data_IF_083146884830
#
_entry.id   IF_083146884830
#
_cell.length_a   1.000
_cell.length_b   1.000
_cell.length_c   1.000
_cell.angle_alpha   90.00
_cell.angle_beta   90.00
_cell.angle_gamma   90.00
#
_symmetry.space_group_name_H-M   'P 1'
#
loop_
_entity.id
_entity.type
_entity.pdbx_description
1 polymer ?
#
# COMPACT_ATOMS: atom_id res chain seq x y z
N UNK A 1 22.46 -14.96 -24.76
CA UNK A 1 21.58 -14.34 -24.07
C UNK A 1 22.43 -12.86 -23.51
N UNK A 2 22.38 -11.98 -23.77
CA UNK A 2 22.61 -10.97 -23.04
C UNK A 2 22.18 -10.68 -21.64
N UNK A 3 23.31 -11.11 -20.35
CA UNK A 3 22.86 -10.76 -19.48
C UNK A 3 22.66 -9.02 -19.24
N UNK A 4 21.78 -8.80 -18.84
CA UNK A 4 21.44 -7.35 -18.42
C UNK A 4 23.14 -6.95 -17.35
N UNK A 5 23.28 -5.78 -17.47
CA UNK A 5 24.12 -5.67 -16.34
C UNK A 5 23.18 -5.30 -15.28
N UNK A 6 23.53 -4.96 -13.86
CA UNK A 6 23.24 -4.93 -12.54
C UNK A 6 22.26 -3.34 -12.83
N UNK A 7 23.29 -2.13 -12.82
CA UNK A 7 22.36 -1.12 -13.35
C UNK A 7 21.90 -1.16 -14.07
N UNK A 8 21.58 -1.58 -15.79
CA UNK A 8 20.78 -1.77 -16.04
C UNK A 8 19.32 -2.51 -15.72
N UNK A 9 18.92 -3.55 -14.77
CA UNK A 9 17.94 -4.40 -14.36
C UNK A 9 17.67 -2.75 -13.08
N UNK A 10 18.88 -2.61 -12.20
CA UNK A 10 18.11 -1.16 -11.72
C UNK A 10 17.84 0.15 -12.00
N UNK A 11 18.08 0.34 -13.17
CA UNK A 11 17.28 1.73 -13.90
C UNK A 11 16.00 1.33 -14.37
N UNK A 12 15.83 -0.25 -14.96
CA UNK A 12 14.22 -0.22 -15.26
C UNK A 12 13.37 -0.81 -13.92
N UNK A 13 13.95 -1.12 -12.94
CA UNK A 13 12.68 -1.39 -11.56
C UNK A 13 12.55 0.19 -11.00
N UNK A 14 13.40 0.88 -11.03
CA UNK A 14 13.07 2.27 -10.59
C UNK A 14 11.98 3.04 -11.55
N UNK A 15 12.46 2.59 -13.08
CA UNK A 15 11.89 3.34 -13.95
C UNK A 15 9.81 2.86 -13.52
N UNK A 16 10.25 1.44 -13.72
CA UNK A 16 8.94 0.30 -13.24
C UNK A 16 7.91 1.03 -11.86
N UNK A 17 8.74 1.60 -10.97
CA UNK A 17 8.57 2.08 -9.62
C UNK A 17 7.79 3.22 -10.12
N UNK A 18 8.81 4.40 -10.86
CA UNK A 18 8.20 5.91 -10.86
C UNK A 18 7.05 5.70 -12.09
N UNK A 19 6.32 5.08 -13.03
CA UNK A 19 5.39 4.68 -13.55
C UNK A 19 4.18 4.24 -12.69
N UNK A 20 4.51 3.64 -11.48
CA UNK A 20 3.33 2.99 -10.36
C UNK A 20 3.30 1.86 -10.66
N UNK A 21 4.01 1.01 -11.51
CA UNK A 21 3.79 -0.40 -11.88
C UNK A 21 4.31 -1.29 -10.30
N UNK A 22 4.96 -0.45 -9.30
CA UNK A 22 4.76 -1.13 -8.16
C UNK A 22 3.84 -2.09 -7.64
N UNK A 23 3.47 -2.95 -7.61
CA UNK A 23 2.55 -4.05 -6.48
C UNK A 23 2.41 -3.37 -5.29
N UNK A 24 3.80 -3.03 -4.30
CA UNK A 24 3.59 -2.32 -3.05
C UNK A 24 4.85 -1.20 -2.85
N UNK A 25 4.90 -0.86 -2.22
CA UNK A 25 5.61 0.15 -2.19
C UNK A 25 5.37 0.69 -0.57
N UNK A 26 6.42 0.36 0.01
CA UNK A 26 6.80 0.82 1.75
C UNK A 26 7.76 1.86 2.02
N UNK A 27 7.57 2.62 2.67
CA UNK A 27 8.69 3.80 3.33
C UNK A 27 9.40 3.26 4.24
N UNK A 28 10.77 3.11 4.12
CA UNK A 28 11.80 3.38 5.12
C UNK A 28 12.43 4.39 5.91
N UNK A 29 12.72 4.38 6.81
CA UNK A 29 13.89 5.68 7.65
C UNK A 29 15.01 5.79 6.70
N UNK A 30 15.12 7.68 6.75
CA UNK A 30 16.38 7.47 5.72
C UNK A 30 15.92 7.57 4.65
N UNK A 31 14.91 8.04 4.13
CA UNK A 31 14.42 8.32 2.80
C UNK A 31 14.68 7.14 2.00
N UNK A 32 14.57 5.97 2.45
CA UNK A 32 14.29 4.76 1.79
C UNK A 32 13.16 4.36 1.37
N UNK A 33 13.37 3.33 0.46
CA UNK A 33 11.80 2.46 0.38
C UNK A 33 12.24 1.45 -0.30
N UNK A 34 11.20 0.38 0.16
CA UNK A 34 11.23 -0.99 -0.47
C UNK A 34 9.78 -1.45 -1.28
N UNK A 35 10.12 -1.22 -1.97
CA UNK A 35 9.24 -1.89 -3.27
C UNK A 35 9.02 -3.52 -3.99
N UNK A 36 7.76 -3.93 -4.18
CA UNK A 36 7.70 -5.21 -4.48
C UNK A 36 7.11 -4.99 -6.39
N UNK A 37 8.27 -5.61 -6.75
CA UNK A 37 7.51 -5.06 -8.99
C UNK A 37 7.50 -6.34 -9.50
N UNK A 38 6.90 -6.70 -10.76
CA UNK A 38 6.93 -7.61 -11.07
C UNK A 38 7.21 -6.97 -12.47
N UNK A 39 8.26 -7.42 -13.20
CA UNK A 39 8.35 -7.47 -14.45
C UNK A 39 7.71 -8.47 -15.27
N UNK A 40 6.76 -8.27 -16.71
CA UNK A 40 6.02 -9.21 -17.41
C UNK A 40 6.84 -9.31 -18.74
N UNK A 41 7.89 -8.77 -19.25
CA UNK A 41 9.13 -9.07 -20.10
C UNK A 41 9.95 -10.18 -19.32
N UNK A 42 10.32 -10.42 -18.53
CA UNK A 42 10.74 -11.52 -18.45
C UNK A 42 10.14 -12.40 -17.25
N UNK A 43 8.59 -12.56 -16.84
CA UNK A 43 8.22 -13.02 -16.11
C UNK A 43 8.71 -13.66 -14.62
N UNK A 44 9.57 -11.87 -14.20
CA UNK A 44 10.50 -12.34 -12.72
C UNK A 44 9.45 -11.17 -12.18
N UNK A 45 10.08 -11.57 -10.76
CA UNK A 45 9.46 -10.60 -9.46
C UNK A 45 10.44 -9.99 -8.67
N UNK A 46 10.41 -9.08 -8.47
CA UNK A 46 12.00 -7.87 -7.96
C UNK A 46 11.22 -7.68 -6.56
N UNK A 47 12.31 -7.40 -5.47
CA UNK A 47 11.74 -6.67 -4.39
C UNK A 47 13.24 -5.64 -4.04
N UNK A 48 13.20 -4.28 -4.70
CA UNK A 48 13.69 -3.79 -4.76
C UNK A 48 13.67 -2.47 -3.50
N UNK A 49 15.19 -2.44 -2.81
CA UNK A 49 15.18 -1.55 -2.08
C UNK A 49 16.33 -0.05 -2.46
N UNK A 50 15.52 0.71 -2.44
CA UNK A 50 16.49 2.21 -2.68
C UNK A 50 16.59 3.30 -1.80
N UNK A 51 17.18 4.26 -1.61
CA UNK A 51 17.44 5.43 -1.28
C UNK A 51 16.39 7.09 -2.13
N UNK A 52 16.25 7.63 -1.98
CA UNK A 52 16.08 8.96 -2.53
C UNK A 52 17.00 8.85 -3.59
N UNK A 53 16.86 9.26 -4.92
CA UNK A 53 17.58 9.92 -5.76
C UNK A 53 17.20 11.22 -5.80
N UNK A 54 18.33 12.54 -5.01
CA UNK A 54 18.13 13.29 -5.50
C UNK A 54 18.28 14.24 -7.00
N UNK A 55 18.62 13.29 -7.81
CA UNK A 55 19.07 13.73 -9.59
C UNK A 55 17.62 13.40 -10.39
N UNK A 56 16.76 13.37 -9.53
CA UNK A 56 15.42 13.28 -10.96
C UNK A 56 15.60 11.32 -11.35
N UNK A 57 15.88 10.90 -11.58
CA UNK A 57 16.61 9.56 -12.01
C UNK A 57 17.59 9.38 -13.31
N UNK A 58 18.28 10.66 -12.78
CA UNK A 58 19.69 10.65 -13.44
C UNK A 58 20.87 9.55 -12.93
N UNK A 59 21.00 9.51 -11.75
CA UNK A 59 21.95 8.50 -11.16
C UNK A 59 20.94 7.14 -10.18
N UNK A 60 21.38 6.10 -10.18
CA UNK A 60 21.37 5.15 -9.06
C UNK A 60 21.62 5.19 -8.11
N UNK A 61 20.51 5.93 -6.85
CA UNK A 61 21.13 6.15 -5.72
C UNK A 61 21.83 5.17 -5.20
N UNK A 62 22.55 5.48 -3.83
CA UNK A 62 23.75 4.76 -3.35
C UNK A 62 22.80 3.89 -2.38
N UNK A 63 23.09 2.49 -2.09
CA UNK A 63 22.95 1.62 -1.43
C UNK A 63 21.60 1.05 -2.45
N UNK A 64 21.61 1.49 -3.57
CA UNK A 64 20.22 0.45 -4.08
C UNK A 64 20.50 -0.98 -4.46
N UNK A 65 20.06 -1.55 -3.32
CA UNK A 65 20.09 -3.25 -3.78
C UNK A 65 18.06 -3.90 -4.15
N UNK A 66 18.81 -4.91 -5.18
CA UNK A 66 17.83 -5.66 -5.59
C UNK A 66 17.51 -7.27 -5.25
N UNK A 67 16.64 -7.84 -4.98
CA UNK A 67 16.51 -9.04 -4.86
C UNK A 67 15.82 -9.72 -6.25
N UNK A 68 16.10 -10.80 -7.18
CA UNK A 68 15.40 -11.43 -8.07
C UNK A 68 14.44 -12.58 -7.61
N UNK A 69 13.69 -13.09 -8.04
CA UNK A 69 12.63 -14.14 -8.06
C UNK A 69 11.87 -14.76 -8.87
N UNK A 70 11.65 -16.10 -9.26
CA UNK A 70 11.33 -16.50 -10.49
C UNK A 70 10.00 -16.64 -10.52
N UNK A 71 9.13 -15.64 -9.05
CA UNK A 71 7.61 -16.00 -9.10
C UNK A 71 7.15 -14.83 -8.21
N UNK A 72 5.90 -14.51 -8.41
CA UNK A 72 5.43 -12.99 -7.76
C UNK A 72 5.37 -13.48 -6.31
N UNK A 73 4.78 -15.30 -5.80
CA UNK A 73 4.70 -15.68 -4.32
C UNK A 73 5.93 -15.57 -3.74
N UNK A 74 7.34 -15.94 -4.34
CA UNK A 74 8.29 -16.08 -3.63
C UNK A 74 8.84 -14.83 -3.57
N UNK A 75 8.89 -13.83 -4.53
CA UNK A 75 9.12 -12.20 -4.14
C UNK A 75 8.06 -11.95 -3.15
N UNK A 76 6.64 -12.05 -2.97
CA UNK A 76 6.07 -11.41 -2.19
C UNK A 76 6.26 -11.97 -0.95
N UNK A 77 7.14 -13.45 -0.50
CA UNK A 77 7.37 -13.98 1.02
C UNK A 77 8.59 -13.01 1.37
N UNK A 78 9.09 -12.99 0.31
CA UNK A 78 10.35 -12.11 0.79
C UNK A 78 10.63 -10.67 1.06
N UNK A 79 9.53 -10.21 0.15
CA UNK A 79 9.50 -8.58 0.63
C UNK A 79 8.78 -8.70 1.91
N UNK A 80 7.62 -9.41 2.80
CA UNK A 80 7.13 -9.23 4.03
C UNK A 80 8.32 -10.04 5.40
N UNK A 81 9.04 -10.73 4.52
CA UNK A 81 10.23 -10.97 5.74
C UNK A 81 11.17 -9.71 5.59
N UNK A 82 11.45 -9.18 4.81
CA UNK A 82 12.34 -7.64 4.86
C UNK A 82 11.38 -6.97 5.69
N UNK A 83 10.32 -6.75 5.42
CA UNK A 83 9.33 -5.22 5.88
C UNK A 83 9.21 -5.65 7.37
N UNK A 84 9.09 -7.23 7.77
CA UNK A 84 9.26 -7.47 9.31
C UNK A 84 10.67 -7.14 9.76
N UNK A 85 11.74 -7.79 9.72
CA UNK A 85 13.09 -7.37 9.68
C UNK A 85 12.99 -5.94 9.97
N UNK A 86 13.21 -5.32 8.93
CA UNK A 86 12.97 -3.64 8.84
C UNK A 86 12.01 -2.70 9.93
N UNK A 87 10.49 -3.83 10.23
CA UNK A 87 9.74 -3.31 11.61
C UNK A 87 10.41 -3.43 12.86
N UNK A 88 11.34 -4.86 13.06
CA UNK A 88 11.39 -5.14 14.28
C UNK A 88 13.16 -4.00 14.18
N UNK A 89 13.98 -3.58 13.07
CA UNK A 89 15.10 -2.63 13.50
C UNK A 89 14.39 -1.68 13.87
N UNK A 90 13.01 -1.23 13.86
CA UNK A 90 12.48 0.27 13.59
C UNK A 90 12.96 1.05 12.22
N UNK A 91 13.45 0.83 11.42
CA UNK A 91 13.51 1.56 10.32
C UNK A 91 12.23 1.57 9.37
N UNK A 92 11.08 0.82 9.80
CA UNK A 92 9.69 1.20 9.03
C UNK A 92 9.15 2.46 9.10
N UNK A 93 9.18 3.64 8.31
CA UNK A 93 8.11 4.70 8.36
C UNK A 93 6.50 4.52 9.09
N UNK A 94 6.07 3.35 9.96
CA UNK A 94 4.74 3.38 9.95
C UNK A 94 4.19 5.05 9.79
N UNK A 95 3.40 4.70 8.68
CA UNK A 95 2.47 5.74 7.92
C UNK A 95 1.23 5.81 9.31
N UNK A 96 1.72 6.98 9.79
CA UNK A 96 0.86 6.90 11.12
C UNK A 96 -1.00 6.18 10.92
N UNK A 97 -0.65 5.45 11.32
CA UNK A 97 -2.29 4.42 10.60
C UNK A 97 -2.80 4.76 12.36
N UNK A 98 -3.81 5.39 12.08
CA UNK A 98 -5.03 6.19 13.12
C UNK A 98 -5.31 5.46 13.31
N UNK A 99 -5.43 3.98 13.71
CA UNK A 99 -5.78 2.89 14.23
C UNK A 99 -4.96 2.41 15.41
N UNK A 100 -5.18 3.44 16.43
CA UNK A 100 -5.44 3.56 18.07
C UNK A 100 -6.44 3.63 17.91
N UNK A 101 -7.26 2.58 17.65
CA UNK A 101 -8.93 2.36 18.13
C UNK A 101 -8.78 0.85 18.53
N UNK A 102 -8.35 0.80 19.64
CA UNK A 102 -9.11 -0.21 21.00
C UNK A 102 -8.47 -1.37 20.79
N UNK A 103 -7.37 -1.75 21.67
CA UNK A 103 -6.84 -3.02 22.31
C UNK A 103 -8.05 -2.85 23.95
N UNK A 104 -9.01 -3.73 23.82
CA UNK A 104 -8.79 -4.11 25.61
C UNK A 104 -10.52 -2.92 25.42
N UNK A 105 -11.80 -3.63 25.88
CA UNK A 105 -12.41 -3.68 27.30
C UNK A 105 -13.11 -5.03 27.32
N UNK A 106 -12.33 -5.59 28.41
CA UNK A 106 -13.28 -6.69 29.00
C UNK A 106 -14.56 -6.51 29.54
N UNK A 107 -15.41 -7.88 29.10
CA UNK A 107 -16.32 -8.44 30.02
C UNK A 107 -17.68 -7.30 30.24
N UNK A 108 -18.91 -8.00 30.00
CA UNK A 108 -20.05 -7.88 31.15
C UNK A 108 -21.64 -7.68 30.30
N UNK A 109 -22.19 -8.53 30.31
CA UNK A 109 -23.82 -8.56 31.03
C UNK A 109 -24.67 -8.00 29.47
N UNK A 110 -25.13 -9.20 29.58
CA UNK A 110 -26.79 -8.71 28.92
C UNK A 110 -27.43 -8.23 29.73
N UNK A 111 -28.14 -6.83 28.89
CA UNK A 111 -29.48 -6.57 29.43
C UNK A 111 -30.19 -6.08 28.88
N UNK A 112 -31.44 -7.53 29.07
CA UNK A 112 -32.80 -7.16 28.12
C UNK A 112 -33.58 -6.90 29.34
N UNK A 113 -34.84 -6.04 28.16
CA UNK A 113 -36.52 -5.12 28.68
C UNK A 113 -36.17 -4.12 28.39
N UNK A 114 -36.58 -3.68 27.16
CA UNK A 114 -38.33 -3.42 27.47
C UNK A 114 -38.77 -2.01 28.04
N UNK A 115 -38.91 -1.69 27.04
CA UNK A 115 -40.27 -0.34 26.80
C UNK A 115 -40.34 -0.13 25.10
N UNK A 116 -41.48 0.16 24.50
CA UNK A 116 -42.81 0.05 24.40
C UNK A 116 -42.99 1.29 25.47
N UNK A 117 -43.34 1.91 24.22
CA UNK A 117 -44.68 2.96 24.48
C UNK A 117 -44.55 3.94 23.06
N UNK A 118 -45.61 4.27 22.56
CA UNK A 118 -46.57 5.16 22.07
C UNK A 118 -45.33 6.52 21.12
N UNK A 119 -45.51 7.30 20.07
CA UNK A 119 -47.13 7.70 19.23
C UNK A 119 -47.31 8.03 18.34
N UNK A 120 -47.60 7.57 17.27
CA UNK A 120 -48.36 8.24 16.26
C UNK A 120 -47.70 9.95 15.67
N UNK A 121 -47.39 9.76 14.29
CA UNK A 121 -47.53 11.10 13.84
C UNK A 121 -47.33 10.94 12.47
N UNK A 122 -47.48 11.27 10.93
CA UNK A 122 -47.87 11.38 10.40
C UNK A 122 -47.13 11.82 9.07
N UNK A 123 -47.12 10.74 7.92
CA UNK A 123 -46.26 11.32 6.68
C UNK A 123 -47.53 12.17 5.70
N UNK A 124 -46.70 13.17 5.74
CA UNK A 124 -47.24 14.24 4.22
C UNK A 124 -45.80 15.38 4.39
N UNK A 125 -44.97 14.91 2.73
CA UNK A 125 -45.15 16.13 2.05
C UNK A 125 -44.76 15.58 0.54
N UNK A 126 -45.71 15.64 -0.23
CA UNK A 126 -45.64 16.23 -1.26
C UNK A 126 -46.46 17.33 -1.70
N UNK A 127 -45.71 17.98 -2.75
CA UNK A 127 -44.98 17.79 -4.58
C UNK A 127 -44.06 18.02 -4.90
N UNK A 128 -44.47 17.69 -5.82
CA UNK A 128 -43.56 18.08 -7.41
C UNK A 128 -43.58 18.98 -8.01
N UNK A 129 -42.19 19.64 -8.32
CA UNK A 129 -42.05 20.24 -9.32
C UNK A 129 -40.96 19.60 -10.92
N UNK A 130 -41.86 19.14 -11.88
CA UNK A 130 -41.29 18.40 -12.90
C UNK A 130 -39.89 19.41 -13.32
N UNK A 131 -39.14 18.28 -13.91
CA UNK A 131 -38.66 18.05 -15.42
C UNK A 131 -39.00 19.11 -16.95
N UNK A 132 -37.87 19.31 -17.49
CA UNK A 132 -37.94 19.63 -18.57
C UNK A 132 -38.03 21.06 -19.32
N UNK A 133 -37.91 21.55 -20.42
CA UNK A 133 -37.00 21.32 -21.43
C UNK A 133 -36.44 22.26 -21.95
N UNK A 134 -35.18 22.75 -22.30
CA UNK A 134 -34.71 23.37 -23.40
C UNK A 134 -35.15 23.68 -24.79
N UNK A 135 -35.76 24.60 -25.68
CA UNK A 135 -34.32 24.54 -26.82
C UNK A 135 -34.73 26.48 -26.64
#
# INVERSE_FOLDING_TARGET
MQERSEEQIISRLLDLENDGQAERRVQLTGERFLSLLHDPDNGRSYVLRHGTDPTEGAEIPEETEFYEYPTVDVAQRAFEQLLTESRRAGELVEEDSTEDIGDSETGGAEVRDLYADMDEDELTQDPVISEEEEP
#
